data_IF_883843931770
#
_entry.id   IF_883843931770
#
_cell.length_a   1.000
_cell.length_b   1.000
_cell.length_c   1.000
_cell.angle_alpha   90.00
_cell.angle_beta   90.00
_cell.angle_gamma   90.00
#
_symmetry.space_group_name_H-M   'P 1'
#
loop_
_entity.id
_entity.type
_entity.pdbx_description
1 polymer ?
#
# COMPACT_ATOMS: atom_id res chain seq x y z
N UNK A 1 1.84 14.13 -11.25
CA UNK A 1 2.43 14.03 -12.33
C UNK A 1 2.42 12.92 -13.21
N UNK A 2 3.22 11.38 -12.84
CA UNK A 2 3.17 9.84 -13.63
C UNK A 2 2.10 9.79 -13.45
N UNK A 3 1.46 9.27 -12.61
CA UNK A 3 0.10 8.65 -12.16
C UNK A 3 -1.58 9.11 -13.07
N UNK A 4 -1.22 10.44 -13.20
CA UNK A 4 -1.98 11.30 -14.08
C UNK A 4 -1.89 10.99 -15.58
N UNK A 5 -0.49 10.87 -15.46
CA UNK A 5 -0.17 10.93 -17.36
C UNK A 5 -0.75 8.87 -17.52
N UNK A 6 -0.74 8.72 -16.23
CA UNK A 6 -0.87 7.35 -16.34
C UNK A 6 -2.18 6.48 -16.87
N UNK A 7 -2.89 7.47 -15.98
CA UNK A 7 -4.33 7.33 -16.13
C UNK A 7 -5.11 8.24 -17.70
N UNK A 8 -4.26 8.72 -17.91
CA UNK A 8 -4.37 9.88 -19.27
C UNK A 8 -4.46 8.58 -20.52
N UNK A 9 -3.56 8.30 -20.77
CA UNK A 9 -2.61 7.65 -21.56
C UNK A 9 -3.39 6.22 -21.45
N UNK A 10 -3.90 5.60 -20.35
CA UNK A 10 -4.42 4.48 -20.19
C UNK A 10 -2.84 3.17 -20.28
N UNK A 11 -1.74 3.44 -19.86
CA UNK A 11 -1.31 2.96 -20.35
C UNK A 11 -0.40 1.75 -18.58
N UNK A 12 -1.63 1.73 -17.98
CA UNK A 12 -1.42 1.14 -16.81
C UNK A 12 -3.06 0.67 -16.06
N UNK A 13 -2.69 -0.21 -15.15
CA UNK A 13 -3.99 -0.08 -14.56
C UNK A 13 -3.86 -0.01 -12.82
N UNK A 14 -2.04 -0.04 -12.62
CA UNK A 14 -2.14 -0.09 -11.74
C UNK A 14 -0.63 0.70 -10.51
N UNK A 15 -0.45 1.13 -9.63
CA UNK A 15 0.92 1.85 -9.14
C UNK A 15 1.18 1.34 -8.34
N UNK A 16 2.62 1.31 -7.92
CA UNK A 16 3.56 0.66 -6.89
C UNK A 16 4.16 2.26 -6.64
N UNK A 17 3.49 2.08 -4.81
CA UNK A 17 3.33 3.43 -4.05
C UNK A 17 4.21 3.37 -2.90
N UNK A 18 5.62 4.10 -3.01
CA UNK A 18 6.82 4.00 -2.15
C UNK A 18 6.72 5.27 -1.61
N UNK A 19 6.24 5.09 0.05
CA UNK A 19 5.99 6.64 0.40
C UNK A 19 7.38 7.68 0.37
N UNK A 20 8.68 6.92 0.69
CA UNK A 20 9.49 7.64 0.56
C UNK A 20 10.24 8.38 -0.97
N UNK A 21 9.73 7.61 -2.05
CA UNK A 21 9.97 8.46 -3.39
C UNK A 21 9.10 9.87 -3.31
N UNK A 22 8.43 10.08 -2.87
CA UNK A 22 6.93 11.35 -3.11
C UNK A 22 7.52 12.20 -2.05
N UNK A 23 7.66 11.83 -1.20
CA UNK A 23 8.76 12.42 0.08
C UNK A 23 7.57 12.83 1.47
N UNK A 24 6.30 13.52 1.34
CA UNK A 24 5.30 13.07 2.64
C UNK A 24 4.15 12.54 2.38
N UNK A 25 3.60 11.79 3.91
CA UNK A 25 2.31 11.11 4.08
C UNK A 25 1.01 11.90 3.08
N UNK A 26 1.38 13.28 3.35
CA UNK A 26 -0.22 14.04 2.27
C UNK A 26 -0.35 13.91 0.74
N UNK A 27 1.22 13.65 0.28
CA UNK A 27 1.25 13.45 -1.01
C UNK A 27 0.66 12.05 -1.22
N UNK A 28 0.80 11.22 -0.07
CA UNK A 28 1.77 9.73 -0.78
C UNK A 28 -0.65 9.63 -0.34
N UNK A 29 -1.22 9.88 0.25
CA UNK A 29 -2.46 10.08 0.19
C UNK A 29 -3.22 10.35 -0.96
N UNK A 30 -2.70 12.17 -1.10
CA UNK A 30 -3.41 12.44 -2.65
C UNK A 30 -3.38 11.31 -3.68
N UNK A 31 -1.76 10.86 -3.77
CA UNK A 31 -1.28 9.80 -4.91
C UNK A 31 -2.04 8.08 -5.23
N UNK A 32 -2.84 8.09 -4.07
CA UNK A 32 -3.25 7.12 -3.79
C UNK A 32 -4.58 7.50 -4.04
N UNK A 33 -5.80 8.59 -3.69
CA UNK A 33 -6.52 9.06 -3.63
C UNK A 33 -7.00 8.81 -4.84
N UNK A 34 -5.99 9.79 -5.71
CA UNK A 34 -5.98 9.97 -7.03
C UNK A 34 -6.01 8.77 -7.97
N UNK A 35 -5.14 7.90 -7.52
CA UNK A 35 -5.70 6.37 -8.77
C UNK A 35 -6.08 5.74 -8.32
N UNK A 36 -6.84 5.64 -7.28
CA UNK A 36 -8.07 4.42 -6.95
C UNK A 36 -9.64 5.62 -7.56
N UNK A 37 -9.67 6.37 -7.31
CA UNK A 37 -11.14 7.47 -8.24
C UNK A 37 -10.78 7.58 -9.88
N UNK A 38 -9.53 6.80 -10.08
CA UNK A 38 -9.48 6.45 -11.84
C UNK A 38 -9.22 5.32 -12.09
N UNK A 39 -9.94 4.19 -11.08
CA UNK A 39 -9.97 2.82 -11.58
C UNK A 39 -8.07 2.12 -11.23
N UNK A 40 -7.42 3.17 -10.51
CA UNK A 40 -6.19 2.09 -10.78
C UNK A 40 -5.84 1.39 -9.35
N UNK A 41 -5.64 0.37 -9.33
CA UNK A 41 -5.11 -0.57 -8.15
C UNK A 41 -4.25 0.10 -7.45
N UNK A 42 -3.41 0.14 -6.13
CA UNK A 42 -2.57 0.45 -5.64
C UNK A 42 -1.92 -0.81 -4.94
N UNK A 43 -0.48 -0.91 -5.04
CA UNK A 43 0.22 -1.45 -4.39
C UNK A 43 1.09 -0.63 -3.54
N UNK A 44 1.34 -0.91 -2.33
CA UNK A 44 1.99 -0.14 -1.07
C UNK A 44 3.36 -1.14 -1.23
N UNK A 45 4.83 -0.41 -1.11
CA UNK A 45 5.96 -1.23 -1.62
C UNK A 45 6.70 -0.91 -0.57
N UNK A 46 7.69 -1.89 0.24
CA UNK A 46 9.02 -1.19 0.56
C UNK A 46 10.27 -1.13 -0.08
N UNK A 47 10.84 -0.75 0.30
CA UNK A 47 12.27 -0.61 -0.33
C UNK A 47 13.37 -1.89 -0.10
N UNK A 48 14.54 -1.34 -0.91
CA UNK A 48 15.09 -2.78 -1.00
C UNK A 48 16.30 -2.69 0.40
N UNK A 49 16.77 -1.77 0.67
CA UNK A 49 17.40 -1.40 2.20
C UNK A 49 15.73 -0.78 3.10
N UNK A 50 15.19 -1.80 4.20
CA UNK A 50 14.37 -1.83 4.90
C UNK A 50 15.21 -1.46 6.49
N UNK A 51 14.63 -1.26 7.52
CA UNK A 51 14.42 -0.71 8.44
C UNK A 51 13.15 -1.66 9.30
N UNK A 52 13.43 -2.04 10.58
CA UNK A 52 11.94 -2.65 11.25
C UNK A 52 10.55 -1.57 11.70
N UNK A 53 11.30 -0.69 10.99
CA UNK A 53 9.80 0.16 10.76
C UNK A 53 8.41 -0.43 10.34
N UNK A 54 7.77 -0.51 10.47
CA UNK A 54 6.25 -1.30 10.02
C UNK A 54 5.28 -0.48 9.43
N UNK A 55 5.48 1.13 9.82
CA UNK A 55 4.43 2.15 9.31
C UNK A 55 3.46 2.02 7.91
N UNK A 56 4.69 1.24 6.80
CA UNK A 56 3.88 0.82 5.90
C UNK A 56 2.74 0.36 5.64
N UNK A 57 2.83 -1.16 6.75
CA UNK A 57 1.61 -1.77 7.04
C UNK A 57 0.18 -0.97 7.54
N UNK A 58 0.54 -0.60 8.55
CA UNK A 58 -0.74 0.78 8.78
C UNK A 58 -1.22 1.67 7.63
N UNK A 59 -0.22 2.25 7.11
CA UNK A 59 -0.39 2.99 5.70
C UNK A 59 -1.42 2.05 4.83
N UNK A 60 -1.29 0.68 4.37
CA UNK A 60 -1.98 0.22 3.74
C UNK A 60 -2.85 -0.23 3.97
N UNK A 61 -3.12 -1.10 5.16
CA UNK A 61 -4.79 -0.41 5.87
C UNK A 61 -5.59 0.32 6.09
N UNK A 62 -4.93 1.84 5.99
CA UNK A 62 -5.45 3.22 5.99
C UNK A 62 -6.05 3.33 5.21
N UNK A 63 -4.97 3.43 4.01
CA UNK A 63 -5.58 3.51 2.34
C UNK A 63 -6.72 2.73 1.92
N UNK A 64 -6.89 1.50 2.23
CA UNK A 64 -8.04 0.39 1.67
C UNK A 64 -7.45 -0.15 0.58
N UNK A 65 -6.43 -0.05 0.31
CA UNK A 65 -5.69 -0.70 -1.07
C UNK A 65 -5.78 -1.85 -1.31
N UNK A 66 -5.41 -2.71 -0.21
CA UNK A 66 -5.81 -3.88 -0.11
C UNK A 66 -4.74 -4.85 -0.93
N UNK A 67 -3.70 -4.27 -1.00
CA UNK A 67 -2.51 -4.90 -1.22
C UNK A 67 -1.17 -4.65 -1.12
N UNK A 68 -0.34 -5.45 -0.84
CA UNK A 68 1.29 -4.39 0.21
C UNK A 68 2.15 -5.86 -0.20
N UNK A 69 3.48 -5.13 -0.64
CA UNK A 69 4.68 -5.79 -1.43
C UNK A 69 5.64 -5.53 -0.11
N UNK A 70 6.07 -6.14 0.57
CA UNK A 70 6.62 -5.91 1.55
C UNK A 70 7.90 -7.28 2.07
N UNK A 71 8.19 -7.52 0.86
CA UNK A 71 9.24 -8.78 0.82
C UNK A 71 9.00 -10.24 0.68
N UNK A 72 10.24 -11.17 0.70
CA UNK A 72 9.77 -12.34 1.37
C UNK A 72 9.40 -12.63 3.01
N UNK A 73 9.09 -13.43 3.37
CA UNK A 73 8.60 -13.92 4.80
C UNK A 73 9.71 -14.45 5.48
N UNK A 74 10.98 -13.70 5.26
CA UNK A 74 12.17 -13.88 6.00
C UNK A 74 13.19 -13.18 5.79
N UNK A 75 13.71 -12.32 7.43
CA UNK A 75 14.52 -10.92 7.79
C UNK A 75 13.78 -10.34 8.18
N UNK A 76 13.93 -9.78 9.75
CA UNK A 76 13.65 -8.98 10.13
C UNK A 76 12.64 -8.05 9.91
N UNK A 77 13.33 -7.00 8.98
CA UNK A 77 13.07 -5.80 8.27
C UNK A 77 11.55 -6.39 7.47
N UNK A 78 11.76 -7.39 7.15
CA UNK A 78 10.29 -7.73 6.15
C UNK A 78 9.40 -8.06 7.24
N UNK A 79 9.67 -9.23 8.00
CA UNK A 79 8.99 -9.77 9.11
C UNK A 79 8.06 -8.71 9.97
N UNK A 80 8.70 -7.78 10.08
CA UNK A 80 8.23 -6.67 11.06
C UNK A 80 6.63 -5.83 10.43
N UNK A 81 6.72 -5.95 9.44
CA UNK A 81 5.57 -5.12 8.23
C UNK A 81 4.03 -6.51 8.48
N UNK A 82 4.94 -7.54 8.58
CA UNK A 82 3.67 -8.87 8.38
C UNK A 82 3.22 -8.42 9.62
N UNK A 83 4.19 -9.14 10.64
CA UNK A 83 3.53 -9.15 11.87
C UNK A 83 2.82 -7.87 12.45
N UNK A 84 2.90 -7.09 11.88
CA UNK A 84 2.06 -5.58 12.25
C UNK A 84 0.82 -5.44 11.70
N UNK A 85 0.70 -5.89 10.26
CA UNK A 85 -0.60 -6.50 9.34
C UNK A 85 -1.68 -7.65 10.95
N UNK A 86 -0.72 -8.75 11.04
CA UNK A 86 -1.36 -9.60 11.75
C UNK A 86 -2.17 -9.17 12.95
N UNK A 87 -1.38 -8.10 13.76
CA UNK A 87 -1.91 -7.55 15.03
C UNK A 87 -3.14 -6.72 14.71
N UNK A 88 -2.74 -5.52 13.24
CA UNK A 88 -3.41 -5.11 13.28
C UNK A 88 -5.54 -5.66 12.50
N UNK A 89 -5.22 -6.67 12.08
CA UNK A 89 -6.33 -7.45 11.62
C UNK A 89 -6.90 -8.25 13.04
N UNK A 90 -5.88 -8.74 13.79
CA UNK A 90 -6.84 -9.28 15.49
C UNK A 90 -7.37 -7.99 15.95
N UNK A 91 -6.81 -6.66 16.06
CA UNK A 91 -7.29 -5.33 16.87
C UNK A 91 -8.91 -5.11 15.77
N UNK A 92 -9.13 -5.43 14.21
CA UNK A 92 -9.57 -4.75 14.12
C UNK A 92 -11.27 -6.00 14.12
N UNK A 93 -10.62 -7.07 14.30
CA UNK A 93 -11.24 -8.40 14.39
C UNK A 93 -12.74 -8.31 13.39
N UNK A 94 -13.75 -8.40 13.44
CA UNK A 94 -14.68 -8.24 12.26
C UNK A 94 -15.12 -7.87 11.38
N UNK A 95 -14.66 -6.25 11.94
CA UNK A 95 -14.47 -5.11 11.18
C UNK A 95 -13.71 -4.79 10.06
N UNK A 96 -12.85 -5.72 9.94
CA UNK A 96 -11.63 -6.01 8.64
C UNK A 96 -12.21 -7.09 8.02
N UNK A 97 -11.97 -6.74 6.72
CA UNK A 97 -12.37 -7.39 5.68
C UNK A 97 -10.96 -7.57 4.98
N UNK A 98 -10.31 -8.96 4.37
CA UNK A 98 -9.43 -9.31 3.43
C UNK A 98 -9.48 -8.75 2.70
N UNK A 99 -7.87 -8.21 2.03
CA UNK A 99 -7.67 -7.26 0.78
C UNK A 99 -8.03 -7.85 -0.57
N UNK A 100 -8.29 -9.47 -0.92
CA UNK A 100 -9.06 -9.82 -1.92
C UNK A 100 -10.87 -8.92 -2.14
N UNK A 101 -11.21 -8.43 -0.84
CA UNK A 101 -12.30 -7.90 -1.66
C UNK A 101 -12.48 -6.44 -2.28
N UNK A 102 -10.79 -5.97 -2.20
CA UNK A 102 -10.18 -4.59 -3.15
C UNK A 102 -10.17 -4.67 -4.32
N UNK A 103 -9.86 -5.77 -4.57
CA UNK A 103 -9.31 -6.12 -5.73
C UNK A 103 -9.87 -5.74 -7.36
N UNK A 104 -11.59 -5.84 -7.29
CA UNK A 104 -12.25 -5.60 -8.35
C UNK A 104 -13.08 -4.47 -8.06
N UNK A 105 -12.12 -3.28 -7.25
CA UNK A 105 -13.34 -2.37 -7.25
C UNK A 105 -12.68 -1.14 -8.31
#
# INVERSE_FOLDING_TARGET
>A
KFVERGVAEGCANSILIKVNQIGTLSETFDTVDYAMRNGFSCVLSHRSGETEDSTIADIAVATNCGQIKTGAPCRSDRNAKYNQLIRIAEELGETGVYGAATWNR
#
